data_IF_812039755016
#
_entry.id   IF_812039755016
#
_cell.length_a   1.000
_cell.length_b   1.000
_cell.length_c   1.000
_cell.angle_alpha   90.00
_cell.angle_beta   90.00
_cell.angle_gamma   90.00
#
_symmetry.space_group_name_H-M   'P 1'
#
loop_
_entity.id
_entity.type
_entity.pdbx_description
1 polymer ?
#
# COMPACT_ATOMS: atom_id res chain seq x y z
N UNK A 1 9.65 -5.60 -12.90
CA UNK A 1 9.19 -6.82 -12.12
C UNK A 1 9.38 -7.59 -11.83
N UNK A 2 9.39 -8.17 -10.86
CA UNK A 2 9.79 -9.80 -10.32
C UNK A 2 8.68 -10.46 -10.75
N UNK A 3 9.20 -11.80 -11.21
CA UNK A 3 8.38 -12.52 -11.77
C UNK A 3 8.06 -13.26 -11.02
N UNK A 4 8.29 -13.69 -10.06
CA UNK A 4 8.21 -14.40 -8.65
C UNK A 4 6.89 -14.14 -7.87
N UNK A 5 7.20 -12.83 -8.18
CA UNK A 5 6.21 -11.37 -7.16
C UNK A 5 4.70 -11.43 -7.98
N UNK A 6 4.83 -11.53 -9.88
CA UNK A 6 3.86 -11.12 -10.62
C UNK A 6 3.23 -12.21 -10.24
N UNK A 7 3.34 -13.64 -10.10
CA UNK A 7 3.54 -14.85 -9.94
C UNK A 7 2.50 -15.15 -8.77
N UNK A 8 2.65 -14.70 -7.48
CA UNK A 8 1.93 -14.60 -6.11
C UNK A 8 0.92 -13.32 -6.54
N UNK A 9 1.15 -12.21 -7.15
CA UNK A 9 0.00 -11.28 -7.14
C UNK A 9 -1.27 -11.85 -8.09
N UNK A 10 -1.07 -13.02 -8.93
CA UNK A 10 -2.02 -13.61 -9.88
C UNK A 10 -2.37 -14.00 -9.57
N UNK A 11 -1.85 -15.59 -8.30
CA UNK A 11 -2.22 -16.37 -7.86
C UNK A 11 -3.94 -15.84 -6.93
N UNK A 12 -3.19 -14.24 -6.09
CA UNK A 12 -4.34 -13.75 -4.82
C UNK A 12 -5.10 -13.12 -5.87
N UNK A 13 -5.07 -12.45 -7.04
CA UNK A 13 -6.01 -12.08 -7.77
C UNK A 13 -7.07 -13.07 -8.00
N UNK A 14 -6.32 -14.16 -8.63
CA UNK A 14 -7.59 -15.10 -9.40
C UNK A 14 -8.09 -15.59 -8.42
N UNK A 15 -7.54 -16.31 -6.90
CA UNK A 15 -8.31 -16.44 -5.90
C UNK A 15 -9.33 -15.55 -5.32
N UNK A 16 -8.88 -14.14 -5.09
CA UNK A 16 -10.37 -13.49 -4.80
C UNK A 16 -11.24 -13.50 -6.06
N UNK A 17 -10.60 -13.49 -7.36
CA UNK A 17 -11.77 -12.90 -7.93
C UNK A 17 -13.19 -14.64 -7.99
N UNK A 18 -12.03 -15.38 -7.76
CA UNK A 18 -13.37 -16.75 -7.68
C UNK A 18 -14.08 -16.62 -6.64
N UNK A 19 -13.67 -16.88 -5.59
CA UNK A 19 -13.82 -16.61 -4.01
C UNK A 19 -15.15 -15.21 -3.83
N UNK A 20 -14.94 -13.98 -4.92
CA UNK A 20 -16.31 -13.37 -4.61
C UNK A 20 -17.26 -13.81 -6.04
N UNK A 21 -16.84 -14.57 -6.73
CA UNK A 21 -17.96 -14.91 -8.20
C UNK A 21 -17.74 -13.98 -8.52
N UNK A 22 -17.02 -12.86 -8.85
CA UNK A 22 -17.08 -11.79 -9.54
C UNK A 22 -17.58 -11.94 -10.97
N UNK A 23 -16.90 -12.60 -11.90
CA UNK A 23 -17.42 -12.72 -13.54
C UNK A 23 -19.41 -13.27 -13.05
N UNK A 24 -19.44 -14.18 -12.62
CA UNK A 24 -20.96 -14.72 -12.71
C UNK A 24 -21.73 -13.25 -12.08
N UNK A 25 -21.28 -12.45 -11.29
CA UNK A 25 -21.97 -11.25 -10.25
C UNK A 25 -21.99 -10.47 -11.80
N UNK A 26 -21.49 -10.13 -12.85
CA UNK A 26 -21.13 -9.02 -13.79
C UNK A 26 -21.96 -9.32 -15.03
N UNK A 27 -21.80 -10.70 -15.15
CA UNK A 27 -23.05 -11.20 -16.39
C UNK A 27 -24.09 -11.48 -15.80
N UNK A 28 -24.68 -12.03 -14.26
CA UNK A 28 -26.10 -11.67 -14.18
C UNK A 28 -26.34 -10.05 -14.25
N UNK A 29 -25.76 -9.11 -14.35
CA UNK A 29 -26.08 -7.81 -14.53
C UNK A 29 -26.67 -7.82 -16.00
N UNK A 30 -25.44 -8.25 -16.73
CA UNK A 30 -25.98 -8.04 -18.15
C UNK A 30 -27.20 -8.47 -18.38
N UNK A 31 -26.89 -9.68 -18.14
CA UNK A 31 -28.71 -10.80 -17.99
C UNK A 31 -29.80 -10.23 -18.31
N UNK A 32 -29.88 -9.46 -16.81
CA UNK A 32 -30.93 -8.49 -16.42
C UNK A 32 -31.00 -6.97 -17.02
N UNK A 33 -29.83 -6.71 -17.10
CA UNK A 33 -30.21 -5.41 -17.75
C UNK A 33 -30.76 -5.25 -19.30
N UNK A 34 -30.10 -6.76 -20.44
CA UNK A 34 -30.81 -6.95 -21.38
C UNK A 34 -32.16 -6.91 -21.00
N UNK A 35 -32.91 -7.97 -20.40
CA UNK A 35 -34.13 -8.68 -20.24
C UNK A 35 -34.81 -7.12 -20.14
N UNK A 36 -34.24 -6.14 -18.89
CA UNK A 36 -34.83 -4.70 -18.69
C UNK A 36 -35.27 -4.11 -20.47
N UNK A 37 -34.19 -4.26 -20.83
CA UNK A 37 -34.12 -3.67 -22.40
C UNK A 37 -35.07 -4.15 -23.29
N UNK A 38 -35.03 -5.13 -23.19
CA UNK A 38 -36.06 -5.82 -24.10
C UNK A 38 -37.38 -5.91 -23.76
N UNK A 39 -37.57 -5.93 -22.39
CA UNK A 39 -39.09 -6.03 -21.87
C UNK A 39 -38.93 -4.55 -20.94
N UNK A 40 -39.11 -3.63 -21.27
CA UNK A 40 -39.27 -2.23 -19.77
C UNK A 40 -40.66 -2.80 -19.35
N UNK A 41 -41.73 -2.58 -19.38
CA UNK A 41 -43.06 -2.85 -19.03
C UNK A 41 -43.38 -3.89 -17.97
N UNK A 42 -42.05 -5.09 -17.82
CA UNK A 42 -42.55 -6.27 -16.72
C UNK A 42 -41.19 -5.51 -15.58
N UNK A 43 -42.98 -5.45 -14.33
CA UNK A 43 -41.88 -5.31 -13.32
C UNK A 43 -40.51 -6.03 -12.12
N UNK A 44 -41.15 -7.69 -13.03
CA UNK A 44 -39.94 -8.22 -12.22
C UNK A 44 -38.70 -8.22 -12.83
N UNK A 45 -38.19 -7.52 -14.01
CA UNK A 45 -37.13 -7.31 -14.71
C UNK A 45 -36.32 -6.10 -13.75
N UNK A 46 -37.04 -5.13 -13.69
CA UNK A 46 -36.25 -4.10 -12.95
C UNK A 46 -35.99 -4.63 -11.30
N UNK A 47 -36.54 -5.42 -10.72
CA UNK A 47 -36.54 -5.90 -9.68
C UNK A 47 -35.43 -6.88 -9.59
N UNK A 48 -35.58 -7.70 -10.72
CA UNK A 48 -33.92 -8.76 -10.47
C UNK A 48 -32.62 -7.75 -11.06
N UNK A 49 -32.51 -7.04 -11.85
CA UNK A 49 -31.42 -6.09 -11.96
C UNK A 49 -31.02 -5.03 -11.02
N UNK A 50 -32.19 -4.56 -9.73
CA UNK A 50 -31.50 -3.99 -8.87
C UNK A 50 -30.82 -4.86 -7.86
N UNK A 51 -31.53 -6.21 -7.45
CA UNK A 51 -31.64 -7.51 -6.76
C UNK A 51 -29.34 -7.52 -7.26
N UNK A 52 -29.69 -7.82 -8.41
CA UNK A 52 -28.03 -8.00 -9.17
C UNK A 52 -27.14 -7.23 -8.87
N UNK A 53 -27.40 -5.79 -8.83
CA UNK A 53 -26.32 -4.88 -9.08
C UNK A 53 -26.23 -4.58 -7.36
N UNK A 54 -26.82 -4.77 -6.82
CA UNK A 54 -27.16 -4.76 -4.44
C UNK A 54 -25.61 -6.04 -4.52
N UNK A 55 -26.18 -7.01 -5.24
CA UNK A 55 -24.75 -8.76 -5.02
C UNK A 55 -23.41 -7.90 -5.52
N UNK A 56 -23.81 -7.09 -6.61
CA UNK A 56 -22.37 -7.15 -7.24
C UNK A 56 -21.45 -6.32 -6.46
N UNK A 57 -22.18 -4.80 -6.07
CA UNK A 57 -21.94 -3.95 -5.69
C UNK A 57 -21.27 -3.99 -4.02
N UNK A 58 -22.10 -5.13 -3.50
CA UNK A 58 -21.61 -5.81 -2.31
C UNK A 58 -20.67 -6.60 -1.79
N UNK A 59 -20.05 -7.69 -3.43
CA UNK A 59 -19.17 -8.20 -3.35
C UNK A 59 -17.94 -7.27 -3.37
N UNK A 60 -18.10 -6.21 -4.50
CA UNK A 60 -17.28 -5.21 -4.72
C UNK A 60 -16.57 -4.51 -3.89
N UNK A 61 -17.72 -4.46 -3.00
CA UNK A 61 -17.29 -3.58 -1.98
C UNK A 61 -15.98 -3.96 -0.79
N UNK A 62 -16.75 -5.04 -0.59
CA UNK A 62 -15.71 -6.39 0.45
C UNK A 62 -14.39 -7.16 -0.26
N UNK A 63 -14.22 -6.63 -1.23
CA UNK A 63 -13.07 -7.28 -2.04
C UNK A 63 -12.33 -7.23 -2.02
N UNK A 64 -10.95 -8.30 -0.79
CA UNK A 64 -10.25 -8.39 -1.29
C UNK A 64 -8.73 -7.02 -1.72
N UNK A 65 -9.49 -7.29 -3.17
CA UNK A 65 -8.32 -6.42 -3.58
C UNK A 65 -8.01 -4.71 -3.04
N UNK A 66 -9.44 -4.12 -2.81
CA UNK A 66 -9.63 -3.37 -2.02
C UNK A 66 -8.47 -2.71 -0.84
N UNK A 67 -8.11 -3.77 -0.34
CA UNK A 67 -6.65 -4.13 1.00
C UNK A 67 -5.64 -4.60 0.52
N UNK A 68 -5.09 -4.51 -1.39
CA UNK A 68 -4.61 -4.67 -1.48
C UNK A 68 -3.20 -3.46 -1.15
N UNK A 69 -1.83 -3.84 -1.19
CA UNK A 69 -0.47 -2.85 -0.89
C UNK A 69 -0.88 -2.26 -2.14
N UNK A 70 -0.28 -0.73 -2.14
CA UNK A 70 -0.24 0.08 -3.20
C UNK A 70 0.43 -0.48 -4.15
N UNK A 71 1.90 -1.44 -4.14
CA UNK A 71 2.75 -1.97 -4.78
C UNK A 71 2.11 -3.14 -5.87
N UNK A 72 1.29 -3.69 -5.49
CA UNK A 72 0.46 -4.95 -5.82
C UNK A 72 -0.90 -4.05 -6.60
N UNK A 73 -1.25 -3.38 -6.13
CA UNK A 73 -2.23 -2.46 -7.18
C UNK A 73 -1.63 -1.67 -8.45
N UNK A 74 -0.71 -1.23 -8.19
CA UNK A 74 0.13 -0.97 -9.35
C UNK A 74 0.56 -1.40 -9.89
N UNK A 75 1.08 -2.88 -9.96
CA UNK A 75 0.96 -3.79 -10.99
C UNK A 75 0.22 -4.62 -11.50
N UNK A 76 -1.19 -4.53 -10.81
CA UNK A 76 -2.12 -5.09 -11.69
C UNK A 76 -2.99 -4.01 -12.75
N UNK A 77 -3.03 -2.51 -12.26
CA UNK A 77 -3.56 -1.63 -12.85
C UNK A 77 -2.47 -1.37 -14.36
N UNK A 78 -1.03 -2.14 -14.00
CA UNK A 78 -0.21 -1.78 -15.33
C UNK A 78 -0.75 -3.32 -16.28
N UNK A 79 -0.70 -3.98 -15.79
CA UNK A 79 -1.64 -5.35 -16.45
C UNK A 79 -2.75 -5.57 -17.18
N UNK A 80 -3.64 -4.71 -16.30
CA UNK A 80 -5.03 -4.88 -16.13
C UNK A 80 -5.79 -3.85 -17.21
N UNK A 81 -6.76 -4.10 -18.04
CA UNK A 81 -7.53 -2.71 -18.37
C UNK A 81 -7.97 -2.47 -17.60
N UNK A 82 -8.02 -0.48 -17.43
CA UNK A 82 -8.55 0.39 -16.29
C UNK A 82 -10.06 -0.30 -15.75
N UNK A 83 -9.97 0.18 -14.14
CA UNK A 83 -11.16 0.04 -12.91
C UNK A 83 -12.00 -1.60 -13.08
N UNK A 84 -11.24 -2.69 -13.51
CA UNK A 84 -11.84 -3.95 -13.33
C UNK A 84 -12.00 -4.73 -12.27
N UNK A 85 -11.32 -3.91 -11.12
CA UNK A 85 -11.87 -4.45 -9.64
C UNK A 85 -12.49 -3.62 -8.34
N UNK A 86 -12.91 -3.85 -7.57
CA UNK A 86 -12.84 -3.55 -6.00
C UNK A 86 -13.96 -2.26 -6.41
N UNK A 87 -13.80 -1.09 -5.65
CA UNK A 87 -14.92 0.37 -5.40
C UNK A 87 -14.77 0.23 -7.00
N UNK A 88 -13.50 0.52 -7.80
CA UNK A 88 -13.43 1.32 -9.27
C UNK A 88 -14.48 0.90 -9.99
N UNK A 89 -14.36 -0.21 -10.21
CA UNK A 89 -15.11 -1.08 -10.83
C UNK A 89 -16.88 -0.56 -10.46
N UNK A 90 -17.16 -0.82 -9.56
CA UNK A 90 -18.03 -0.35 -8.34
C UNK A 90 -18.81 1.47 -8.98
N UNK A 91 -18.03 1.81 -8.64
CA UNK A 91 -18.38 3.26 -9.36
C UNK A 91 -18.04 3.46 -11.01
N UNK A 92 -17.40 2.62 -11.93
CA UNK A 92 -17.63 2.49 -13.03
C UNK A 92 -18.92 2.16 -13.71
N UNK A 93 -19.49 1.18 -13.08
CA UNK A 93 -20.75 0.97 -13.26
C UNK A 93 -21.85 1.74 -12.73
N UNK A 94 -21.87 2.29 -11.36
CA UNK A 94 -22.52 3.16 -11.57
C UNK A 94 -22.71 4.66 -12.33
N UNK A 95 -21.82 4.67 -12.41
CA UNK A 95 -21.56 6.14 -13.46
C UNK A 95 -22.00 5.77 -14.37
N UNK A 96 -21.83 4.67 -15.54
CA UNK A 96 -22.79 4.22 -16.55
C UNK A 96 -24.26 4.22 -16.27
N UNK A 97 -24.73 3.40 -15.62
CA UNK A 97 -26.22 3.38 -15.45
C UNK A 97 -26.74 5.07 -15.04
N UNK A 98 -26.03 5.69 -14.30
CA UNK A 98 -26.53 7.44 -14.02
C UNK A 98 -26.41 8.07 -15.18
N UNK A 99 -25.27 8.24 -16.14
CA UNK A 99 -25.27 8.73 -17.50
C UNK A 99 -26.12 8.29 -18.26
N UNK A 100 -26.46 6.87 -18.64
CA UNK A 100 -27.02 6.26 -19.56
C UNK A 100 -29.08 5.90 -19.06
N UNK A 101 -29.59 6.82 -17.63
CA UNK A 101 -31.03 6.75 -17.51
C UNK A 101 -32.08 6.74 -18.57
N UNK A 102 -31.54 7.48 -19.87
CA UNK A 102 -32.61 7.73 -20.65
C UNK A 102 -32.41 6.48 -21.59
N UNK A 103 -30.83 6.26 -21.61
CA UNK A 103 -30.77 5.19 -23.01
C UNK A 103 -30.43 3.75 -22.06
N UNK A 104 -30.94 2.85 -21.76
CA UNK A 104 -30.67 1.64 -21.45
C UNK A 104 -29.99 0.69 -22.42
N UNK A 105 -30.44 0.92 -23.28
CA UNK A 105 -29.58 0.13 -24.39
C UNK A 105 -27.92 0.93 -24.39
N UNK A 106 -27.63 1.77 -24.51
CA UNK A 106 -26.51 2.33 -24.07
C UNK A 106 -25.64 1.99 -23.08
N UNK A 107 -25.96 1.99 -21.74
CA UNK A 107 -25.81 1.08 -20.81
C UNK A 107 -25.66 -0.33 -21.13
N UNK A 108 -26.55 -0.50 -21.70
CA UNK A 108 -26.18 -2.48 -21.71
C UNK A 108 -24.71 -2.58 -22.48
N UNK A 109 -24.66 -2.03 -23.54
CA UNK A 109 -23.46 -1.99 -24.29
C UNK A 109 -21.83 -1.66 -23.68
N UNK A 110 -22.11 -0.52 -22.41
CA UNK A 110 -21.03 -0.34 -22.18
C UNK A 110 -20.92 -2.06 -20.57
N UNK A 111 -21.91 -2.19 -20.30
CA UNK A 111 -21.82 -3.69 -19.43
C UNK A 111 -21.30 -4.97 -20.24
N UNK A 112 -21.70 -4.88 -21.13
CA UNK A 112 -21.27 -5.66 -22.33
C UNK A 112 -19.80 -5.46 -22.11
N UNK A 113 -18.96 -4.70 -23.08
CA UNK A 113 -17.80 -4.56 -23.14
C UNK A 113 -17.20 -4.49 -21.42
N UNK A 114 -17.04 -4.00 -20.45
CA UNK A 114 -16.81 -4.45 -18.90
C UNK A 114 -16.81 -6.06 -18.72
N UNK A 115 -17.95 -6.63 -19.29
CA UNK A 115 -18.05 -8.24 -18.70
C UNK A 115 -16.84 -8.98 -19.86
N UNK A 116 -16.57 -8.28 -21.11
CA UNK A 116 -16.13 -8.92 -22.12
C UNK A 116 -14.49 -8.95 -21.81
N UNK A 117 -13.96 -7.68 -21.48
CA UNK A 117 -13.17 -7.57 -20.58
C UNK A 117 -12.42 -8.03 -19.59
N UNK A 118 -13.40 -8.17 -18.67
CA UNK A 118 -13.08 -8.84 -17.50
C UNK A 118 -12.84 -10.34 -17.86
N UNK A 119 -13.74 -10.84 -18.51
CA UNK A 119 -13.55 -12.27 -18.79
C UNK A 119 -12.25 -12.75 -19.67
N UNK A 120 -12.08 -11.52 -20.75
CA UNK A 120 -10.15 -11.92 -21.21
C UNK A 120 -9.11 -11.42 -20.92
N UNK A 121 -9.46 -10.64 -19.29
CA UNK A 121 -8.66 -10.55 -18.16
C UNK A 121 -8.64 -11.79 -17.58
N UNK A 122 -9.28 -12.50 -17.25
CA UNK A 122 -9.92 -13.33 -16.49
C UNK A 122 -8.68 -14.68 -16.60
N UNK A 123 -9.04 -14.94 -18.26
CA UNK A 123 -8.62 -16.47 -19.30
C UNK A 123 -7.08 -15.46 -19.55
N UNK A 124 -6.27 -14.12 -19.49
CA UNK A 124 -5.27 -14.13 -19.68
C UNK A 124 -4.20 -14.64 -17.93
N UNK A 125 -4.83 -14.16 -17.32
CA UNK A 125 -4.35 -14.45 -15.74
C UNK A 125 -4.14 -16.27 -15.62
N UNK A 126 -5.30 -16.88 -16.48
CA UNK A 126 -5.07 -18.34 -15.56
C UNK A 126 -3.88 -18.87 -16.87
N UNK A 127 -4.18 -18.43 -18.17
CA UNK A 127 -3.52 -19.05 -18.95
C UNK A 127 -1.72 -18.55 -18.93
N UNK A 128 -1.09 -17.57 -17.61
CA UNK A 128 -0.21 -16.90 -17.54
C UNK A 128 0.19 -17.79 -16.33
N UNK A 129 -0.37 -18.00 -15.28
CA UNK A 129 -0.31 -19.16 -13.95
C UNK A 129 -0.03 -20.31 -14.89
N UNK A 130 -0.65 -20.95 -15.68
CA UNK A 130 -0.25 -21.80 -16.19
C UNK A 130 1.32 -21.84 -16.91
N UNK A 131 1.23 -21.40 -17.70
CA UNK A 131 2.50 -20.73 -17.97
C UNK A 131 3.93 -21.14 -17.52
N UNK A 132 3.86 -20.28 -15.62
CA UNK A 132 4.40 -19.92 -15.02
C UNK A 132 4.60 -21.43 -14.50
N UNK A 133 3.68 -22.42 -13.99
CA UNK A 133 3.70 -23.68 -14.24
C UNK A 133 4.69 -24.66 -14.53
N UNK A 134 4.36 -24.31 -15.95
CA UNK A 134 5.42 -25.18 -16.90
C UNK A 134 6.67 -24.82 -17.19
N UNK A 135 6.62 -23.18 -16.75
CA UNK A 135 7.91 -23.16 -17.01
C UNK A 135 9.04 -23.25 -15.31
N UNK A 136 8.60 -23.43 -14.59
CA UNK A 136 8.79 -23.69 -13.38
C UNK A 136 9.51 -22.95 -12.16
N UNK A 137 8.62 -21.40 -12.39
CA UNK A 137 8.33 -20.42 -12.17
C UNK A 137 7.70 -20.32 -10.93
N UNK A 138 8.38 -20.17 -9.54
CA UNK A 138 8.03 -20.53 -8.15
C UNK A 138 7.10 -18.82 -7.97
N UNK A 139 6.21 -18.95 -6.90
CA UNK A 139 5.56 -17.63 -6.75
C UNK A 139 6.80 -17.14 -5.61
N UNK A 140 6.41 -16.13 -4.91
CA UNK A 140 6.89 -15.55 -4.14
C UNK A 140 6.82 -15.58 -2.77
N UNK A 141 6.69 -16.38 -1.61
CA UNK A 141 6.26 -17.10 -0.69
C UNK A 141 7.06 -16.44 0.66
N UNK A 142 5.70 -15.64 1.95
CA UNK A 142 6.28 -15.24 2.68
C UNK A 142 6.01 -16.68 4.29
N UNK A 143 7.14 -16.98 4.67
CA UNK A 143 6.51 -18.22 5.85
C UNK A 143 5.86 -17.14 7.08
N UNK A 144 4.73 -18.06 7.48
CA UNK A 144 3.90 -17.36 8.44
C UNK A 144 4.36 -17.01 9.60
N UNK A 145 4.27 -15.82 9.72
CA UNK A 145 4.73 -14.80 10.69
C UNK A 145 6.16 -14.16 10.34
N UNK A 146 6.48 -14.26 9.39
CA UNK A 146 7.74 -13.43 8.01
C UNK A 146 7.25 -12.35 8.31
N UNK A 147 8.45 -10.76 8.26
CA UNK A 147 7.58 -9.59 7.86
C UNK A 147 8.66 -9.47 6.71
N UNK A 148 8.34 -8.45 5.93
CA UNK A 148 9.16 -7.93 4.51
C UNK A 148 8.83 -6.72 5.02
N UNK A 149 9.97 -5.33 4.86
CA UNK A 149 9.64 -4.16 4.34
C UNK A 149 9.65 -4.38 2.67
N UNK A 150 8.93 -3.54 1.97
CA UNK A 150 9.21 -3.16 0.57
C UNK A 150 9.35 -1.41 0.60
N UNK A 151 10.05 -1.01 -0.13
CA UNK A 151 10.93 0.46 -0.21
C UNK A 151 11.06 0.47 -1.56
N UNK A 152 10.25 1.50 -1.83
CA UNK A 152 10.19 1.90 -3.58
C UNK A 152 11.13 3.08 -3.70
N UNK A 153 12.21 3.08 -4.35
CA UNK A 153 13.22 4.53 -4.82
C UNK A 153 12.48 5.37 -6.02
N UNK A 154 12.27 6.41 -6.11
CA UNK A 154 11.89 6.92 -6.99
C UNK A 154 13.24 7.21 -8.35
N UNK A 155 12.92 6.95 -9.36
CA UNK A 155 13.99 6.89 -10.31
C UNK A 155 14.87 8.44 -10.57
N UNK A 156 13.88 9.18 -10.32
CA UNK A 156 13.98 10.69 -10.58
C UNK A 156 14.91 10.74 -9.58
N UNK A 157 14.53 10.53 -8.26
CA UNK A 157 15.62 10.93 -7.01
C UNK A 157 17.05 10.09 -7.33
N UNK A 158 17.52 8.90 -7.52
CA UNK A 158 18.79 8.83 -7.62
C UNK A 158 19.34 9.38 -9.21
N UNK A 159 18.13 9.55 -10.26
CA UNK A 159 19.10 9.82 -11.75
C UNK A 159 19.22 8.94 -12.42
N UNK A 160 19.09 7.36 -11.76
CA UNK A 160 19.39 6.26 -12.65
C UNK A 160 20.88 5.41 -11.91
N UNK A 161 21.73 6.43 -11.22
CA UNK A 161 22.89 5.70 -10.66
C UNK A 161 22.98 4.98 -9.42
N UNK A 162 24.11 4.12 -10.02
CA UNK A 162 24.37 3.03 -8.80
C UNK A 162 24.51 4.03 -7.28
N UNK A 163 25.31 4.81 -7.89
CA UNK A 163 26.26 5.76 -6.57
C UNK A 163 25.22 6.03 -5.43
N UNK A 164 24.34 6.99 -6.55
CA UNK A 164 22.95 7.14 -5.79
C UNK A 164 22.09 6.11 -4.60
N UNK A 165 22.03 4.87 -5.88
CA UNK A 165 21.16 3.74 -5.23
C UNK A 165 22.01 3.20 -3.75
N UNK A 166 23.44 3.08 -4.16
CA UNK A 166 24.03 2.68 -2.48
C UNK A 166 23.75 3.62 -1.47
N UNK A 167 23.51 4.54 -1.65
CA UNK A 167 23.67 5.86 -0.50
C UNK A 167 22.20 5.82 -0.23
N UNK A 168 21.27 5.50 -1.02
CA UNK A 168 19.93 4.58 -0.27
C UNK A 168 19.94 3.70 0.49
N UNK A 169 20.73 2.64 0.01
CA UNK A 169 20.62 1.44 1.00
C UNK A 169 21.35 1.70 2.39
N UNK A 170 22.20 2.39 2.48
CA UNK A 170 22.61 3.30 3.73
C UNK A 170 22.16 3.39 4.11
N UNK A 171 20.93 4.27 4.14
CA UNK A 171 19.67 5.30 4.41
C UNK A 171 19.03 4.44 5.26
N UNK A 172 17.88 3.50 4.23
CA UNK A 172 17.37 2.47 4.94
C UNK A 172 18.28 1.87 6.09
N UNK A 173 19.11 1.07 5.79
CA UNK A 173 20.27 0.45 6.67
C UNK A 173 19.94 1.57 7.73
N UNK A 174 20.20 2.53 7.97
CA UNK A 174 20.50 3.22 9.21
C UNK A 174 19.07 3.31 9.73
N UNK A 175 17.93 3.45 9.09
CA UNK A 175 16.10 3.70 9.17
C UNK A 175 16.36 2.49 10.44
N UNK A 176 16.64 1.39 9.50
CA UNK A 176 16.41 -0.49 10.05
C UNK A 176 16.97 -0.55 11.26
N UNK A 177 18.33 0.06 11.65
CA UNK A 177 19.28 -0.15 12.90
C UNK A 177 18.54 0.50 13.92
N UNK A 178 18.54 2.20 13.70
CA UNK A 178 17.84 2.70 15.61
C UNK A 178 16.49 2.13 15.41
N UNK A 179 15.58 1.70 14.54
CA UNK A 179 14.25 1.27 15.33
C UNK A 179 15.09 -0.36 15.67
N UNK A 180 15.38 -1.04 15.51
CA UNK A 180 15.87 -2.51 15.75
C UNK A 180 16.79 -2.16 17.38
N UNK A 181 17.34 -1.35 17.12
CA UNK A 181 17.79 -0.89 18.54
C UNK A 181 17.33 -0.81 19.34
N UNK A 182 15.94 0.21 19.19
CA UNK A 182 15.41 0.71 19.92
C UNK A 182 14.04 -0.22 20.52
N UNK A 183 13.74 -1.60 19.75
CA UNK A 183 12.89 -2.11 19.77
C UNK A 183 13.52 -3.39 20.69
N UNK A 184 14.31 -3.85 20.05
CA UNK A 184 15.20 -5.31 19.98
C UNK A 184 16.47 -5.25 21.20
N UNK A 185 16.35 -4.13 21.63
CA UNK A 185 18.13 -3.96 22.26
C UNK A 185 19.31 -4.05 21.88
N UNK A 186 18.90 -4.30 20.13
CA UNK A 186 20.73 -4.74 19.32
C UNK A 186 20.00 -4.26 18.02
N UNK A 187 21.33 -4.16 17.32
CA UNK A 187 21.30 -3.92 15.40
C UNK A 187 21.39 -5.05 15.30
N UNK A 188 20.16 -4.92 13.77
CA UNK A 188 20.29 -6.40 13.05
C UNK A 188 21.17 -6.78 11.89
N UNK A 189 21.42 -7.36 11.16
CA UNK A 189 21.99 -7.91 9.77
C UNK A 189 20.67 -8.22 8.70
N UNK A 190 20.12 -6.95 8.29
CA UNK A 190 18.74 -6.96 7.54
C UNK A 190 19.43 -8.08 5.94
N UNK A 191 18.25 -9.17 6.03
CA UNK A 191 18.47 -9.81 4.58
C UNK A 191 17.98 -8.97 3.50
N UNK A 192 18.29 -8.93 2.20
CA UNK A 192 17.64 -8.58 0.95
C UNK A 192 16.50 -9.99 0.81
N UNK A 193 15.63 -10.09 0.60
CA UNK A 193 14.52 -11.37 0.00
C UNK A 193 14.84 -10.73 -1.54
N UNK A 194 14.29 -9.57 -1.84
CA UNK A 194 14.38 -9.53 -3.83
C UNK A 194 14.62 -7.80 -3.79
N UNK A 195 14.90 -7.72 -5.57
CA UNK A 195 15.14 -6.31 -5.80
C UNK A 195 13.95 -6.71 -7.26
N UNK A 196 13.42 -5.70 -7.17
CA UNK A 196 12.92 -5.15 -8.67
C UNK A 196 13.73 -4.21 -9.53
N UNK A 197 14.02 -4.66 -10.55
CA UNK A 197 14.67 -3.72 -11.54
C UNK A 197 13.77 -2.44 -12.34
N UNK A 198 12.62 -2.79 -12.12
CA UNK A 198 11.93 -1.51 -13.30
C UNK A 198 11.18 -0.86 -12.34
N UNK A 199 11.05 -0.65 -10.93
CA UNK A 199 10.82 0.35 -10.06
C UNK A 199 11.96 -0.05 -8.95
N UNK A 200 13.15 0.84 -8.53
CA UNK A 200 13.96 0.46 -7.91
C UNK A 200 13.53 0.26 -6.67
N UNK A 201 12.83 -1.01 -6.33
CA UNK A 201 11.99 -1.81 -5.47
C UNK A 201 13.09 -2.79 -4.31
N UNK A 202 13.18 -2.48 -3.06
CA UNK A 202 13.65 -3.61 -2.10
C UNK A 202 12.77 -4.03 -1.47
N UNK A 203 12.70 -5.57 -1.33
CA UNK A 203 12.19 -6.39 -0.04
C UNK A 203 13.46 -6.91 1.01
N UNK A 204 13.23 -6.65 1.99
CA UNK A 204 13.82 -6.45 2.77
C UNK A 204 13.06 -7.30 4.16
N UNK A 205 13.70 -8.20 4.82
CA UNK A 205 12.98 -9.48 5.68
C UNK A 205 13.14 -8.38 7.16
N UNK A 206 12.27 -8.32 8.03
CA UNK A 206 12.91 -7.67 9.19
C UNK A 206 11.91 -8.60 10.07
N UNK A 207 11.79 -7.85 11.67
CA UNK A 207 11.29 -8.71 12.67
C UNK A 207 9.87 -8.49 12.49
N UNK A 208 9.26 -8.84 13.39
CA UNK A 208 8.06 -8.87 13.81
C UNK A 208 7.78 -7.36 14.41
N UNK A 209 8.59 -7.14 15.77
CA UNK A 209 8.30 -5.99 16.47
C UNK A 209 8.87 -4.68 15.61
N UNK A 210 9.89 -4.79 15.16
CA UNK A 210 10.46 -4.04 13.52
C UNK A 210 9.41 -3.68 13.09
N UNK A 211 8.73 -4.58 12.64
CA UNK A 211 7.46 -4.28 11.66
C UNK A 211 6.14 -3.59 11.98
N UNK A 212 5.77 -4.44 13.61
CA UNK A 212 4.98 -3.12 14.20
C UNK A 212 5.43 -2.25 14.14
N UNK A 213 6.29 -1.33 14.77
CA UNK A 213 6.61 0.01 14.94
C UNK A 213 6.49 0.67 14.10
N UNK A 214 7.59 0.06 12.73
CA UNK A 214 7.95 0.99 11.56
C UNK A 214 6.49 0.65 10.58
N UNK A 215 5.22 0.05 11.02
CA UNK A 215 4.02 0.50 10.30
C UNK A 215 3.00 1.08 10.66
N UNK A 216 3.45 1.63 11.97
CA UNK A 216 2.39 2.53 13.35
C UNK A 216 3.07 3.58 12.55
N UNK A 217 4.71 4.04 12.64
CA UNK A 217 5.13 5.05 12.66
C UNK A 217 4.97 5.57 11.09
N UNK A 218 4.93 4.31 9.97
CA UNK A 218 4.73 4.69 8.95
C UNK A 218 3.32 5.58 8.81
N UNK A 219 2.34 4.66 8.91
CA UNK A 219 0.80 5.33 9.46
C UNK A 219 0.63 6.63 9.95
N UNK A 220 1.11 6.36 10.91
CA UNK A 220 1.23 8.24 11.19
C UNK A 220 1.71 9.16 10.98
N UNK A 221 3.04 8.97 10.30
CA UNK A 221 3.88 9.85 9.55
C UNK A 221 2.83 10.46 7.99
N UNK A 222 2.23 9.63 7.64
CA UNK A 222 1.24 9.28 6.33
C UNK A 222 -0.05 10.32 6.72
N UNK A 223 -0.48 9.73 7.51
CA UNK A 223 -1.45 10.96 8.40
C UNK A 223 -1.71 12.19 8.21
N UNK A 224 -0.16 12.87 9.35
CA UNK A 224 0.16 14.02 8.99
C UNK A 224 0.61 14.79 8.01
N UNK A 225 1.35 13.99 6.52
CA UNK A 225 1.97 14.11 5.63
C UNK A 225 0.81 14.58 4.54
N UNK A 226 -0.75 13.86 4.45
CA UNK A 226 -1.89 13.99 4.09
C UNK A 226 -2.00 15.45 4.35
N UNK A 227 -2.18 16.09 5.17
CA UNK A 227 -2.58 17.42 5.58
C UNK A 227 -1.57 18.76 5.37
N UNK A 228 -0.16 17.90 4.91
CA UNK A 228 0.63 18.81 4.64
C UNK A 228 0.81 18.47 3.28
N UNK A 229 0.39 17.58 2.75
CA UNK A 229 0.14 17.69 1.08
C UNK A 229 -0.54 19.05 0.84
N UNK A 230 -1.79 19.49 1.04
CA UNK A 230 -2.51 20.42 0.64
C UNK A 230 -1.71 21.45 1.02
N UNK A 231 -0.56 21.83 1.90
CA UNK A 231 -0.29 22.91 2.10
C UNK A 231 1.12 22.77 0.71
N UNK A 232 1.61 22.01 0.66
CA UNK A 232 2.89 21.45 -0.61
C UNK A 232 1.91 22.27 -2.03
N UNK A 233 0.50 21.20 -2.47
CA UNK A 233 0.02 21.65 -3.48
C UNK A 233 0.07 23.37 -3.46
N UNK A 234 -0.51 23.73 -2.43
CA UNK A 234 -0.91 25.30 -2.61
C UNK A 234 0.44 26.32 -2.70
N UNK A 235 1.82 25.84 -2.06
CA UNK A 235 3.01 26.42 -2.29
C UNK A 235 3.58 25.87 -3.49
N UNK A 236 3.11 25.13 -4.29
CA UNK A 236 3.69 24.87 -5.57
C UNK A 236 2.99 25.90 -6.27
N UNK A 237 1.42 25.67 -6.34
CA UNK A 237 0.84 26.53 -7.16
C UNK A 237 1.38 28.32 -6.66
N UNK A 238 1.57 28.46 -6.14
CA UNK A 238 2.20 30.35 -6.00
C UNK A 238 3.43 30.28 -6.36
N UNK A 239 4.30 29.12 -6.22
CA UNK A 239 5.56 29.57 -7.13
C UNK A 239 5.76 28.95 -8.28
N UNK A 240 4.78 28.59 -9.32
CA UNK A 240 4.20 28.35 -10.03
C UNK A 240 3.71 29.59 -11.34
N UNK A 241 3.44 30.63 -10.15
CA UNK A 241 2.39 32.09 -10.16
C UNK A 241 3.34 32.94 -9.85
N UNK A 242 4.82 32.83 -9.83
CA UNK A 242 6.14 33.28 -9.77
C UNK A 242 6.06 34.20 -8.27
N UNK A 243 5.53 33.72 -7.04
CA UNK A 243 5.70 33.80 -5.86
C UNK A 243 7.08 33.59 -5.33
N UNK A 244 8.05 34.73 -5.13
CA UNK A 244 9.12 34.33 -4.33
C UNK A 244 9.54 33.22 -3.09
N UNK A 245 10.48 31.96 -3.19
CA UNK A 245 10.70 31.33 -2.22
C UNK A 245 10.52 32.04 -1.03
N UNK A 246 11.18 33.19 -0.62
CA UNK A 246 11.15 34.26 0.65
C UNK A 246 10.03 33.97 0.86
N UNK A 247 9.34 34.50 0.49
CA UNK A 247 8.14 34.87 0.90
C UNK A 247 6.93 33.34 1.69
N UNK A 248 7.06 32.43 0.77
CA UNK A 248 6.78 30.62 1.32
C UNK A 248 7.54 30.10 2.35
N UNK A 249 8.74 30.64 2.75
CA UNK A 249 9.28 30.26 3.74
C UNK A 249 8.97 29.44 5.41
N UNK A 250 7.82 30.91 5.84
CA UNK A 250 7.02 30.34 7.31
C UNK A 250 6.02 28.89 6.34
N UNK A 251 6.01 28.94 5.71
CA UNK A 251 4.50 27.24 4.97
C UNK A 251 5.74 26.55 5.50
N UNK A 252 6.76 26.39 4.50
CA UNK A 252 8.26 25.33 4.66
C UNK A 252 8.26 25.13 6.27
N UNK A 253 7.94 26.15 7.38
CA UNK A 253 8.42 26.22 8.49
C UNK A 253 7.71 25.54 8.92
N UNK A 254 6.29 25.75 8.99
CA UNK A 254 5.04 25.48 9.88
C UNK A 254 4.90 24.10 9.03
N UNK A 255 5.05 23.48 8.28
CA UNK A 255 5.06 22.45 7.74
C UNK A 255 6.08 21.50 8.31
N UNK A 256 7.03 21.65 8.64
CA UNK A 256 7.81 21.08 9.17
C UNK A 256 8.12 20.94 10.87
N UNK A 257 7.88 22.00 10.99
CA UNK A 257 7.34 21.99 12.56
C UNK A 257 6.34 20.98 13.12
N UNK A 258 5.32 20.92 12.30
CA UNK A 258 4.05 19.88 12.59
C UNK A 258 4.72 18.85 12.72
N UNK A 259 5.46 18.00 11.30
CA UNK A 259 6.03 17.16 11.28
C UNK A 259 7.23 16.43 12.18
N UNK A 260 8.05 17.09 13.01
CA UNK A 260 9.13 17.50 13.37
C UNK A 260 8.18 16.72 15.04
N UNK A 261 7.20 17.54 15.31
CA UNK A 261 6.50 17.21 16.55
C UNK A 261 6.75 16.27 16.60
N UNK A 262 5.73 15.43 15.73
CA UNK A 262 4.64 14.20 15.69
C UNK A 262 5.87 12.91 15.65
N UNK A 263 6.71 13.06 15.11
CA UNK A 263 8.22 12.55 14.79
C UNK A 263 8.59 12.10 16.46
N UNK A 264 8.74 13.02 17.14
CA UNK A 264 9.61 13.32 18.42
C UNK A 264 8.60 12.68 19.49
N UNK A 265 7.26 13.02 19.11
CA UNK A 265 6.33 11.91 19.72
C UNK A 265 6.01 10.29 19.73
N UNK A 266 6.33 10.24 18.55
CA UNK A 266 6.44 8.82 17.83
C UNK A 266 7.63 7.98 18.15
N UNK A 267 8.85 9.04 18.17
CA UNK A 267 10.35 8.44 19.01
C UNK A 267 10.03 8.04 20.23
N UNK A 268 9.77 9.02 21.00
CA UNK A 268 9.36 8.96 22.84
C UNK A 268 8.44 7.20 23.07
N UNK A 269 7.31 7.58 22.25
CA UNK A 269 6.34 6.18 22.62
C UNK A 269 7.24 4.79 22.10
N UNK A 270 8.09 4.52 21.20
CA UNK A 270 8.42 3.91 20.96
C UNK A 270 9.57 3.38 22.23
N UNK A 271 10.04 4.43 22.62
CA UNK A 271 11.24 4.11 23.68
C UNK A 271 10.63 3.95 24.76
N UNK A 272 9.57 4.85 25.04
CA UNK A 272 8.80 4.10 26.29
C UNK A 272 8.20 3.18 26.70
N UNK A 273 7.51 2.56 25.33
CA UNK A 273 7.24 0.82 25.29
C UNK A 273 7.78 -0.27 25.27
N UNK A 274 9.37 0.00 24.34
CA UNK A 274 10.32 -1.01 24.33
C UNK A 274 11.36 -0.85 25.01
N UNK A 275 12.02 0.39 25.22
CA UNK A 275 13.59 0.39 25.79
C UNK A 275 13.24 0.25 27.43
N UNK A 276 13.82 -0.56 28.16
CA UNK A 276 14.20 -1.33 29.62
C UNK A 276 15.66 -0.58 30.05
N UNK A 277 16.05 0.10 29.49
CA UNK A 277 17.73 0.20 30.08
C UNK A 277 18.04 1.41 30.35
N UNK A 278 19.41 1.84 30.25
CA UNK A 278 19.84 2.87 31.64
C UNK A 278 19.25 4.44 30.53
N UNK A 279 19.05 4.94 31.15
CA UNK A 279 18.32 6.84 30.50
C UNK A 279 19.49 7.39 30.00
N UNK A 280 20.58 7.02 29.68
CA UNK A 280 21.99 7.76 29.65
C UNK A 280 21.74 7.39 27.51
N UNK A 281 21.65 5.64 27.26
CA UNK A 281 21.22 5.01 26.05
C UNK A 281 20.07 5.67 25.42
N UNK A 282 19.37 5.79 26.80
CA UNK A 282 17.64 6.05 25.88
C UNK A 282 17.95 7.19 25.37
N UNK A 283 18.15 8.41 25.77
CA UNK A 283 18.39 9.62 25.17
C UNK A 283 18.70 9.78 24.15
N UNK A 284 20.61 8.63 23.65
CA UNK A 284 21.05 8.49 22.50
C UNK A 284 19.99 7.62 20.95
N UNK A 285 19.19 7.02 21.99
CA UNK A 285 18.33 6.30 20.87
C UNK A 285 17.50 6.67 20.67
N UNK A 286 16.76 7.50 21.23
CA UNK A 286 15.37 8.57 21.26
C UNK A 286 16.05 9.50 20.17
N UNK A 287 17.57 10.34 20.03
CA UNK A 287 17.53 10.69 19.44
C UNK A 287 17.90 10.04 17.66
N UNK A 288 18.48 8.94 17.74
CA UNK A 288 18.58 8.00 16.70
C UNK A 288 17.65 7.83 16.19
N UNK A 289 16.27 7.91 16.87
CA UNK A 289 15.15 7.39 16.12
C UNK A 289 14.56 8.78 15.77
N UNK A 290 14.17 9.47 16.33
CA UNK A 290 13.87 10.77 15.21
C UNK A 290 14.74 11.11 14.35
N UNK A 291 15.70 10.96 13.93
CA UNK A 291 16.58 11.16 12.79
C UNK A 291 16.25 9.89 11.62
N UNK A 292 15.91 8.46 12.31
CA UNK A 292 15.73 7.87 11.44
C UNK A 292 14.33 8.03 10.63
N UNK A 293 13.37 8.63 11.38
CA UNK A 293 11.71 8.70 11.25
C UNK A 293 11.59 9.95 10.14
N UNK A 294 12.60 10.98 10.63
CA UNK A 294 12.95 12.20 9.69
C UNK A 294 13.63 11.99 8.51
N UNK A 295 14.22 10.86 8.35
CA UNK A 295 14.78 10.46 6.92
C UNK A 295 13.72 9.77 5.89
N UNK A 296 12.42 8.83 6.94
CA UNK A 296 11.66 8.50 6.38
C UNK A 296 10.69 9.34 5.68
N UNK A 297 10.29 9.91 6.62
CA UNK A 297 9.50 11.08 6.84
C UNK A 297 9.67 12.30 5.09
N UNK A 298 11.16 12.64 5.06
CA UNK A 298 11.42 13.41 4.16
C UNK A 298 11.94 12.37 2.85
N UNK A 299 11.46 11.21 2.82
CA UNK A 299 11.71 10.16 1.56
C UNK A 299 10.47 9.90 0.95
N UNK A 300 9.58 10.09 1.77
CA UNK A 300 7.85 10.05 1.31
C UNK A 300 7.44 11.41 0.86
N UNK A 301 8.05 12.52 1.46
CA UNK A 301 7.82 13.91 0.61
C UNK A 301 8.39 13.69 -1.05
N UNK A 302 9.70 12.88 -0.61
CA UNK A 302 10.24 12.97 -1.96
C UNK A 302 9.52 11.82 -2.70
N UNK A 303 8.46 11.08 -2.47
CA UNK A 303 8.07 10.09 -3.53
C UNK A 303 8.65 8.70 -3.34
N UNK A 304 9.11 8.44 -2.03
CA UNK A 304 9.58 7.25 -1.64
C UNK A 304 7.86 6.19 -0.86
N UNK A 305 7.94 5.14 -1.22
CA UNK A 305 6.56 4.17 -1.28
C UNK A 305 7.43 3.48 -0.28
N UNK A 306 6.64 3.19 0.76
CA UNK A 306 7.01 2.34 1.74
C UNK A 306 5.77 1.42 2.17
N UNK A 307 6.12 -0.29 2.00
CA UNK A 307 4.85 -1.09 2.23
C UNK A 307 5.52 -1.65 3.09
N UNK A 308 4.32 -2.66 4.16
CA UNK A 308 5.22 -3.77 5.17
C UNK A 308 4.10 -4.85 5.07
N UNK A 309 4.54 -5.88 4.62
CA UNK A 309 3.24 -7.26 4.94
C UNK A 309 3.94 -8.23 5.83
N UNK A 310 2.92 -9.00 6.47
CA UNK A 310 3.36 -9.48 7.39
C UNK A 310 2.12 -11.10 7.01
N UNK A 311 2.75 -12.00 6.67
CA UNK A 311 1.86 -13.03 6.65
C UNK A 311 1.39 -13.91 7.76
N UNK A 312 0.07 -14.14 7.63
CA UNK A 312 -0.84 -14.71 8.90
C UNK A 312 0.13 -16.17 9.63
N UNK A 313 -0.33 -15.83 11.13
CA UNK A 313 -0.27 -16.95 11.80
C UNK A 313 -1.06 -18.23 11.46
N UNK A 314 -0.57 -19.42 11.09
CA UNK A 314 -2.19 -20.54 11.21
C UNK A 314 -2.99 -20.46 12.37
N UNK A 315 -4.01 -20.32 12.03
CA UNK A 315 -5.17 -20.45 13.75
C UNK A 315 -4.95 -21.42 14.00
N UNK A 316 -4.73 -21.41 15.61
CA UNK A 316 -4.92 -22.25 16.51
C UNK A 316 -5.82 -23.15 16.42
N UNK A 317 -5.45 -24.45 16.47
CA UNK A 317 -6.90 -25.33 16.41
C UNK A 317 -7.74 -25.21 17.36
N UNK A 318 -9.36 -25.78 17.64
CA UNK A 318 -10.13 -25.34 18.66
C UNK A 318 -9.98 -26.19 20.05
N UNK A 319 -8.75 -27.01 20.04
CA UNK A 319 -8.51 -27.56 21.37
C UNK A 319 -6.85 -27.09 21.59
N UNK A 320 -6.46 -26.42 20.81
CA UNK A 320 -5.05 -26.09 21.32
C UNK A 320 -4.92 -25.12 21.89
N UNK A 321 -4.39 -25.15 23.36
CA UNK A 321 -3.93 -24.11 24.49
C UNK A 321 -2.60 -23.28 23.53
N UNK A 322 -3.16 -21.64 23.75
CA UNK A 322 -2.07 -20.63 23.14
C UNK A 322 -1.39 -20.69 24.27
N UNK A 323 -0.59 -20.40 23.95
CA UNK A 323 0.60 -19.77 25.39
C UNK A 323 0.60 -18.63 24.99
N UNK A 324 1.50 -17.39 26.21
CA UNK A 324 1.54 -16.46 25.64
C UNK A 324 2.56 -15.25 24.92
N UNK A 325 3.37 -16.22 25.08
CA UNK A 325 3.84 -15.94 23.52
C UNK A 325 3.55 -16.03 22.56
N UNK A 326 2.46 -17.22 21.56
CA UNK A 326 2.03 -17.21 20.71
C UNK A 326 0.79 -16.15 20.60
N UNK A 327 0.46 -15.99 21.68
CA UNK A 327 -0.62 -15.46 21.84
C UNK A 327 -0.04 -13.68 21.24
N UNK A 328 1.21 -13.08 21.86
CA UNK A 328 1.86 -11.95 21.31
C UNK A 328 2.24 -11.57 19.93
N UNK A 329 2.60 -12.82 19.69
CA UNK A 329 3.04 -12.46 18.32
C UNK A 329 1.55 -12.24 17.06
N UNK A 330 0.75 -13.35 17.70
CA UNK A 330 -0.58 -13.18 16.87
C UNK A 330 -1.27 -11.60 16.79
N UNK A 331 -0.99 -10.92 18.09
CA UNK A 331 -1.12 -9.89 18.29
C UNK A 331 0.03 -8.37 17.75
N UNK A 332 0.75 -9.05 17.33
CA UNK A 332 1.57 -8.35 16.77
C UNK A 332 1.20 -8.23 15.24
N UNK A 333 1.02 -9.78 14.44
CA UNK A 333 0.87 -9.81 13.56
C UNK A 333 -0.55 -9.15 13.29
N UNK A 334 -1.75 -9.03 13.91
CA UNK A 334 -2.59 -8.25 13.46
C UNK A 334 -2.50 -6.67 13.62
N UNK A 335 -2.03 -6.31 14.40
CA UNK A 335 -1.54 -4.88 14.85
C UNK A 335 -0.80 -4.78 13.17
N UNK A 336 0.23 -5.29 13.16
CA UNK A 336 0.81 -4.93 11.96
C UNK A 336 -0.21 -4.99 10.48
N UNK A 337 -0.93 -6.12 10.74
CA UNK A 337 -2.07 -6.16 9.11
C UNK A 337 -3.02 -4.97 9.46
N UNK A 338 -3.54 -4.47 10.30
CA UNK A 338 -4.26 -3.28 10.37
C UNK A 338 -3.37 -2.02 10.58
N UNK A 339 -2.09 -1.67 10.62
CA UNK A 339 -1.81 -0.64 10.41
C UNK A 339 -1.37 -0.50 9.21
N UNK A 340 -0.35 -1.58 8.28
CA UNK A 340 -0.45 -1.86 7.13
C UNK A 340 -1.56 -1.47 5.58
N UNK A 341 -3.05 -2.34 6.40
CA UNK A 341 -3.84 -1.96 5.47
C UNK A 341 -4.23 0.00 5.04
N UNK A 342 -3.72 0.47 5.89
CA UNK A 342 -4.18 2.11 6.38
C UNK A 342 -2.85 2.87 5.48
N UNK A 343 -1.19 2.13 5.35
CA UNK A 343 -0.21 2.83 3.91
C UNK A 343 -0.98 2.58 3.22
N UNK A 344 -1.26 4.29 2.86
CA UNK A 344 -1.90 4.26 1.28
C UNK A 344 -0.24 5.02 0.17
N UNK A 345 -0.60 4.73 -0.70
CA UNK A 345 0.27 5.46 -1.92
C UNK A 345 -0.20 6.83 -1.72
N UNK A 346 0.82 7.79 -1.64
CA UNK A 346 0.57 9.29 -1.90
C UNK A 346 1.19 9.66 -3.14
N UNK A 347 0.52 9.87 -4.55
CA UNK A 347 1.23 10.64 -5.57
C UNK A 347 1.67 12.50 -4.90
N UNK A 348 2.82 12.33 -5.07
CA UNK A 348 3.70 13.62 -5.06
C UNK A 348 4.03 14.19 -6.34
N UNK A 349 3.28 15.12 -6.40
CA UNK A 349 3.57 16.77 -7.63
C UNK A 349 4.23 17.44 -7.07
N UNK A 350 5.20 17.89 -7.39
CA UNK A 350 6.07 19.11 -7.29
C UNK A 350 7.60 19.13 -6.38
N UNK A 351 7.99 20.19 -5.94
CA UNK A 351 9.36 20.11 -5.14
C UNK A 351 8.70 20.14 -3.77
N UNK A 352 9.38 18.82 -2.79
CA UNK A 352 9.27 18.39 -1.66
C UNK A 352 9.17 19.69 -0.55
N UNK A 353 8.48 19.55 0.40
CA UNK A 353 8.53 20.67 1.55
C UNK A 353 8.90 20.43 2.66
N UNK A 354 8.94 19.43 2.87
CA UNK A 354 9.73 18.91 4.36
C UNK A 354 11.48 19.17 4.23
N UNK A 355 12.43 19.41 5.09
CA UNK A 355 13.78 19.80 4.99
C UNK A 355 13.91 19.41 6.71
N UNK A 356 13.41 18.31 7.07
CA UNK A 356 13.55 17.70 8.40
C UNK A 356 15.40 17.55 8.80
N UNK A 357 16.24 17.49 9.74
CA UNK A 357 17.69 17.33 9.86
C UNK A 357 17.55 15.81 9.91
N UNK A 358 18.54 15.18 9.42
CA UNK A 358 18.80 13.91 8.80
C UNK A 358 20.02 12.82 9.49
N UNK A 359 20.71 14.03 10.20
CA UNK A 359 21.97 13.38 10.92
C UNK A 359 22.16 14.48 12.08
N UNK A 360 22.39 13.67 13.28
CA UNK A 360 23.09 14.49 14.35
C UNK A 360 24.05 15.19 13.72
N UNK A 361 24.36 16.42 13.96
CA UNK A 361 25.01 17.54 13.07
C UNK A 361 26.83 16.87 13.51
N UNK A 362 26.86 15.91 14.03
CA UNK A 362 28.59 15.44 14.26
C UNK A 362 29.32 14.82 13.36
N UNK A 363 28.88 14.70 11.98
CA UNK A 363 29.21 14.38 11.21
C UNK A 363 30.07 15.46 10.18
N UNK A 364 31.51 15.73 10.41
CA UNK A 364 32.80 16.56 9.90
C UNK A 364 33.39 16.01 9.14
#
# INVERSE_FOLDING_TARGET
MNIERLHRILLDLQEELDNINQANLIQQVEIHLQNQVSQPNQPSHQTNLVKSLENLYQALSKSKYNKYSPSWKQVIDEIAVDDLFGIKLKSKIKNILSANAITPAKALADIKEINNDFKQFKSAITNTLSGFEELGIEEEILEPGQCELGYTIPREFIDNKLSSFKDEIKELTFILNHISEAVEGEKQEFKIKTISSSDFLLYVIIGLQVADVLSKATERILNHYKQILEIKVLRNQLSEKGVPAAKTKSVDSYANGMMESEIKKIAKEVLDEHYKSDNGRKNELENGVVFALNKLANRIDNGFNVEIRVEPLPKPKKDEEVTEEKQAEIDLVTSIQESSEKIEFIETDGESILKLPENSGNEK
#
